data_IF_782946612386
#
_entry.id   IF_782946612386
#
_cell.length_a   1.000
_cell.length_b   1.000
_cell.length_c   1.000
_cell.angle_alpha   90.00
_cell.angle_beta   90.00
_cell.angle_gamma   90.00
#
_symmetry.space_group_name_H-M   'P 1'
#
loop_
_entity.id
_entity.type
_entity.pdbx_description
1 polymer ?
#
# COMPACT_ATOMS: atom_id res chain seq x y z
N UNK A 1 -22.56 -5.78 -5.28
CA UNK A 1 -22.92 -5.10 -6.18
C UNK A 1 -23.88 -5.29 -6.87
N UNK A 2 -24.93 -5.98 -7.05
CA UNK A 2 -25.92 -5.91 -8.25
C UNK A 2 -26.77 -5.61 -7.25
N UNK A 3 -26.88 -5.40 -5.76
CA UNK A 3 -27.90 -4.66 -5.06
C UNK A 3 -27.65 -2.86 -5.12
N UNK A 4 -26.46 -2.65 -5.46
CA UNK A 4 -26.29 -1.07 -5.68
C UNK A 4 -26.25 -0.77 -6.90
N UNK A 5 -26.28 -0.63 -7.73
CA UNK A 5 -26.91 -1.00 -8.86
C UNK A 5 -28.38 -1.31 -9.21
N UNK A 6 -29.04 -1.93 -8.81
CA UNK A 6 -30.31 -2.09 -9.03
C UNK A 6 -30.39 -3.16 -10.14
N UNK A 7 -29.66 -4.04 -10.18
CA UNK A 7 -29.27 -5.02 -11.75
C UNK A 7 -29.38 -6.10 -10.70
N UNK A 8 -29.49 -7.70 -11.50
CA UNK A 8 -29.57 -8.66 -11.14
C UNK A 8 -27.92 -9.29 -11.42
N UNK A 9 -28.20 -10.15 -10.63
CA UNK A 9 -26.32 -10.53 -10.18
C UNK A 9 -25.92 -10.75 -11.89
N UNK A 10 -26.76 -11.69 -12.79
CA UNK A 10 -25.96 -12.25 -13.97
C UNK A 10 -25.96 -11.20 -15.08
N UNK A 11 -26.42 -9.65 -14.47
CA UNK A 11 -26.55 -8.38 -14.96
C UNK A 11 -25.23 -7.61 -15.01
N UNK A 12 -24.38 -8.43 -13.65
CA UNK A 12 -23.33 -7.70 -13.41
C UNK A 12 -22.17 -7.57 -14.47
N UNK A 13 -21.66 -6.79 -14.97
CA UNK A 13 -20.30 -6.13 -16.34
C UNK A 13 -19.49 -5.90 -15.70
N UNK A 14 -18.19 -6.20 -16.20
CA UNK A 14 -16.93 -5.09 -15.39
C UNK A 14 -16.78 -3.87 -14.99
N UNK A 15 -17.68 -2.76 -15.78
CA UNK A 15 -17.59 -1.53 -15.55
C UNK A 15 -18.47 -1.63 -14.17
N UNK A 16 -19.13 -2.22 -14.00
CA UNK A 16 -20.17 -2.45 -12.39
C UNK A 16 -19.04 -2.06 -11.18
N UNK A 17 -17.85 -3.14 -11.36
CA UNK A 17 -16.55 -2.99 -10.44
C UNK A 17 -15.64 -1.61 -10.48
N UNK A 18 -15.64 -0.56 -11.12
CA UNK A 18 -15.34 0.73 -10.75
C UNK A 18 -13.66 0.68 -11.34
N UNK A 19 -13.29 -0.33 -11.33
CA UNK A 19 -11.77 -0.68 -12.13
C UNK A 19 -11.97 -1.63 -12.87
N UNK A 20 -11.10 -1.34 -13.84
CA UNK A 20 -11.11 -1.79 -14.84
C UNK A 20 -10.26 -3.39 -15.23
N UNK A 21 -9.28 -3.21 -14.44
CA UNK A 21 -8.35 -4.41 -14.09
C UNK A 21 -8.70 -5.20 -12.65
N UNK A 22 -9.67 -4.16 -11.68
CA UNK A 22 -9.98 -4.98 -10.76
C UNK A 22 -8.87 -5.19 -9.36
N UNK A 23 -8.13 -4.49 -9.62
CA UNK A 23 -6.98 -4.18 -8.79
C UNK A 23 -7.59 -2.92 -7.39
N UNK A 24 -8.93 -2.28 -7.91
CA UNK A 24 -8.85 -1.42 -6.50
C UNK A 24 -10.50 -2.30 -5.95
N UNK A 25 -10.80 -1.98 -4.91
CA UNK A 25 -12.14 -2.28 -4.41
C UNK A 25 -13.19 -1.02 -4.48
N UNK A 26 -13.99 -1.26 -4.86
CA UNK A 26 -15.09 -0.03 -4.88
C UNK A 26 -15.63 0.41 -3.56
N UNK A 27 -15.27 1.21 -3.07
CA UNK A 27 -15.83 1.77 -1.66
C UNK A 27 -17.29 1.13 -1.53
N UNK A 28 -17.74 0.17 -0.70
CA UNK A 28 -18.77 -0.37 -0.35
C UNK A 28 -19.39 0.31 0.96
N UNK A 29 -18.47 0.55 1.96
CA UNK A 29 -18.27 0.88 3.44
C UNK A 29 -17.78 1.84 3.24
N UNK A 30 -18.69 3.15 3.40
CA UNK A 30 -18.57 4.38 3.37
C UNK A 30 -18.16 4.80 4.79
N UNK A 31 -16.72 4.96 5.22
CA UNK A 31 -15.60 5.60 6.32
C UNK A 31 -14.66 6.57 5.07
N UNK A 32 -14.96 8.07 5.77
CA UNK A 32 -13.74 8.79 5.40
C UNK A 32 -12.38 7.89 6.28
N UNK A 33 -11.54 7.78 6.06
CA UNK A 33 -10.45 7.36 6.56
C UNK A 33 -9.25 8.75 6.17
N UNK A 34 -9.56 8.92 5.04
CA UNK A 34 -8.46 10.69 4.88
C UNK A 34 -8.58 11.61 5.73
N UNK A 35 -9.83 11.33 6.13
CA UNK A 35 -9.77 12.16 7.85
C UNK A 35 -8.89 12.73 8.46
N UNK A 36 -8.35 11.38 8.83
CA UNK A 36 -7.62 11.19 9.90
C UNK A 36 -5.94 11.28 9.21
N UNK A 37 -5.61 11.51 8.53
CA UNK A 37 -4.42 11.35 7.77
C UNK A 37 -4.01 13.06 7.24
N UNK A 38 -5.59 14.42 7.30
CA UNK A 38 -4.95 15.43 6.51
C UNK A 38 -4.02 16.25 7.05
N UNK A 39 -3.99 16.45 8.72
CA UNK A 39 -2.47 17.05 9.21
C UNK A 39 -1.98 16.04 9.56
N UNK A 40 -1.15 14.77 8.98
CA UNK A 40 -0.34 14.27 9.21
C UNK A 40 0.79 14.01 8.55
N UNK A 41 2.07 14.23 9.05
CA UNK A 41 3.34 14.12 8.41
C UNK A 41 3.57 12.48 8.11
N UNK A 42 3.01 12.06 6.60
CA UNK A 42 3.47 10.42 6.32
C UNK A 42 4.44 10.11 6.26
N UNK A 43 5.72 10.90 5.77
CA UNK A 43 7.43 10.55 6.21
C UNK A 43 7.63 10.30 7.77
N UNK A 44 7.07 10.68 8.53
CA UNK A 44 7.13 10.53 9.63
C UNK A 44 6.57 9.58 10.37
N UNK A 45 5.40 9.51 10.05
CA UNK A 45 4.35 7.80 10.66
C UNK A 45 5.64 7.11 9.47
N UNK A 46 5.95 6.57 8.42
CA UNK A 46 5.87 5.99 7.80
C UNK A 46 7.67 5.72 8.36
N UNK A 47 8.32 6.72 8.87
CA UNK A 47 9.90 6.18 9.18
C UNK A 47 9.53 5.30 10.86
N UNK A 48 8.48 6.38 11.38
CA UNK A 48 8.21 5.41 12.88
C UNK A 48 7.77 4.08 12.55
N UNK A 49 7.04 4.19 12.28
CA UNK A 49 5.94 2.27 11.62
C UNK A 49 7.51 1.69 11.29
N UNK A 50 7.95 1.47 10.49
CA UNK A 50 9.49 0.57 10.41
C UNK A 50 10.38 0.56 11.33
N UNK A 51 10.69 1.47 11.95
CA UNK A 51 11.20 1.80 12.96
C UNK A 51 11.19 1.05 14.33
N UNK A 52 9.61 0.79 14.50
CA UNK A 52 9.00 0.02 15.56
C UNK A 52 8.90 -1.47 15.42
N UNK A 53 9.41 -1.62 14.05
CA UNK A 53 9.79 -3.24 13.49
C UNK A 53 11.07 -3.58 13.66
N UNK A 54 11.80 -2.77 14.14
CA UNK A 54 13.11 -2.84 13.63
C UNK A 54 13.60 -2.88 12.66
N UNK A 55 13.24 -1.83 11.43
CA UNK A 55 13.74 -1.60 10.07
C UNK A 55 13.72 -0.23 10.58
N UNK A 56 15.28 -0.09 9.74
CA UNK A 56 15.64 1.56 9.62
C UNK A 56 15.85 1.87 8.17
N UNK A 57 14.85 2.69 7.62
CA UNK A 57 14.27 3.22 6.60
C UNK A 57 15.30 4.55 6.21
N UNK A 58 15.35 5.48 7.42
CA UNK A 58 16.01 7.06 7.50
C UNK A 58 16.62 7.26 5.87
N UNK A 59 17.74 6.18 5.26
CA UNK A 59 18.65 6.72 4.63
C UNK A 59 17.99 6.32 3.23
N UNK A 60 17.38 5.25 2.93
CA UNK A 60 15.96 5.66 1.96
C UNK A 60 14.89 6.59 1.42
N UNK A 61 14.58 6.98 3.02
CA UNK A 61 13.51 7.91 2.59
C UNK A 61 14.30 9.48 2.18
N UNK A 62 15.74 9.61 2.80
CA UNK A 62 16.26 11.14 2.53
C UNK A 62 16.97 11.00 1.38
N UNK A 63 16.80 9.93 0.54
CA UNK A 63 17.06 9.41 -0.90
C UNK A 63 16.24 9.37 -1.95
N UNK A 64 14.64 9.34 -1.30
CA UNK A 64 13.71 9.02 -2.33
C UNK A 64 12.96 10.33 -2.80
N UNK A 65 11.92 9.95 -3.76
CA UNK A 65 11.54 11.06 -4.44
C UNK A 65 9.96 11.29 -4.09
N UNK A 66 9.68 11.85 -2.95
CA UNK A 66 8.17 12.14 -2.08
C UNK A 66 6.67 12.85 -2.55
N UNK A 67 7.42 14.36 -3.40
CA UNK A 67 6.61 14.92 -3.31
C UNK A 67 6.22 15.46 -5.38
N UNK A 68 4.95 15.81 -5.33
CA UNK A 68 4.39 15.89 -7.07
C UNK A 68 5.03 17.18 -7.06
N UNK A 69 5.76 17.42 -8.62
CA UNK A 69 5.97 18.28 -9.23
C UNK A 69 5.43 18.20 -10.72
N UNK A 70 5.72 19.40 -11.19
CA UNK A 70 5.17 18.84 -12.87
C UNK A 70 6.43 17.70 -13.94
N UNK A 71 5.63 17.19 -14.60
CA UNK A 71 6.16 16.23 -15.47
C UNK A 71 7.12 14.69 -14.46
N UNK A 72 6.24 14.84 -13.33
CA UNK A 72 6.13 13.58 -13.20
C UNK A 72 5.55 12.72 -13.01
N UNK A 73 6.36 11.24 -13.00
CA UNK A 73 5.56 10.19 -12.75
C UNK A 73 4.34 10.27 -11.75
N UNK A 74 3.52 9.99 -12.55
CA UNK A 74 2.13 9.72 -11.38
C UNK A 74 1.79 8.26 -10.56
N UNK A 75 2.36 7.29 -11.19
CA UNK A 75 2.93 6.14 -10.80
C UNK A 75 3.58 5.72 -9.16
N UNK A 76 3.75 5.52 -8.42
CA UNK A 76 4.92 5.39 -7.40
C UNK A 76 5.35 4.32 -7.58
N UNK A 77 6.43 3.63 -7.20
CA UNK A 77 7.37 2.22 -7.38
C UNK A 77 8.48 2.71 -6.24
N UNK A 78 9.62 1.34 -6.10
CA UNK A 78 10.45 1.27 -5.57
C UNK A 78 11.68 0.59 -6.80
N UNK A 79 12.42 1.44 -6.87
CA UNK A 79 13.51 0.95 -7.26
C UNK A 79 15.11 0.55 -6.58
N UNK A 80 15.96 -0.09 -6.81
CA UNK A 80 17.78 -0.36 -6.83
C UNK A 80 18.11 0.13 -7.26
N UNK A 81 19.02 1.55 -7.79
CA UNK A 81 19.35 1.99 -8.69
C UNK A 81 20.57 1.51 -9.11
N UNK A 82 21.11 1.00 -8.60
CA UNK A 82 22.76 0.56 -9.00
C UNK A 82 22.28 -1.11 -8.80
N UNK A 83 21.56 -1.75 -8.09
CA UNK A 83 21.46 -3.24 -7.75
C UNK A 83 22.78 -4.05 -6.61
N UNK A 84 23.01 -2.87 -5.50
CA UNK A 84 23.69 -2.81 -4.57
C UNK A 84 23.51 -2.12 -3.47
N UNK A 85 22.28 -1.81 -3.58
CA UNK A 85 21.52 -1.15 -2.62
C UNK A 85 21.06 0.05 -2.21
N UNK A 86 21.56 1.19 -3.52
CA UNK A 86 20.95 2.52 -3.59
C UNK A 86 19.48 2.13 -3.70
N UNK A 87 18.40 1.99 -2.65
CA UNK A 87 17.51 1.40 -2.80
C UNK A 87 16.46 2.90 -2.92
N UNK A 88 15.42 4.04 -3.79
CA UNK A 88 14.65 5.06 -3.33
C UNK A 88 13.37 4.68 -4.13
N UNK A 89 12.49 5.21 -3.24
CA UNK A 89 11.10 4.81 -3.42
C UNK A 89 10.75 6.71 -4.45
N UNK A 90 10.00 6.53 -5.29
CA UNK A 90 9.38 7.21 -5.97
C UNK A 90 7.67 7.83 -5.66
N UNK A 91 6.93 8.91 -5.00
CA UNK A 91 5.20 8.75 -4.85
C UNK A 91 5.05 10.34 -5.20
N UNK A 92 4.47 10.66 -5.60
CA UNK A 92 3.56 12.09 -5.25
C UNK A 92 2.65 12.55 -3.75
N UNK A 93 2.98 12.22 -2.57
CA UNK A 93 2.23 12.22 -1.75
C UNK A 93 1.39 13.48 -1.24
N UNK A 94 0.24 13.63 -0.94
CA UNK A 94 -0.54 14.08 -0.36
C UNK A 94 -1.10 13.71 0.57
N UNK A 95 -1.03 14.88 2.27
CA UNK A 95 -2.10 13.93 3.14
C UNK A 95 -3.70 13.28 2.93
N UNK A 96 -3.18 11.99 2.93
CA UNK A 96 -4.55 11.09 2.34
C UNK A 96 -4.16 9.43 2.98
N UNK A 97 -5.34 8.64 3.47
CA UNK A 97 -5.03 7.40 3.43
C UNK A 97 -4.53 6.34 1.98
N UNK A 98 -5.06 6.50 1.14
CA UNK A 98 -4.05 6.35 -0.35
C UNK A 98 -2.99 6.44 -0.12
N UNK A 99 -2.51 7.79 0.23
CA UNK A 99 -0.56 7.55 -0.17
C UNK A 99 -0.19 7.27 1.41
N UNK A 100 -0.91 7.27 2.46
CA UNK A 100 -0.35 6.62 3.91
C UNK A 100 -0.15 5.13 3.70
N UNK A 101 -1.06 4.52 2.60
CA UNK A 101 -1.07 3.17 1.95
C UNK A 101 0.23 2.94 1.50
N UNK A 102 -0.14 3.47 0.09
CA UNK A 102 1.13 3.84 -1.00
C UNK A 102 2.49 3.72 -0.29
N UNK A 103 2.90 4.53 0.68
CA UNK A 103 4.17 4.79 1.36
C UNK A 103 4.43 3.07 2.00
N UNK A 104 3.13 3.12 3.14
CA UNK A 104 3.69 1.78 3.49
C UNK A 104 3.90 0.34 2.22
N UNK A 105 3.66 0.70 1.45
CA UNK A 105 3.60 -0.46 0.10
C UNK A 105 4.93 0.06 -0.49
N UNK A 106 5.29 0.90 -1.17
CA UNK A 106 6.64 1.02 -1.79
C UNK A 106 8.00 0.99 -0.29
N UNK A 107 8.11 1.50 0.60
CA UNK A 107 8.46 1.21 1.78
C UNK A 107 8.85 -0.25 1.70
N UNK A 108 7.89 -1.03 1.87
CA UNK A 108 7.70 -2.73 2.04
C UNK A 108 8.60 -3.12 0.87
N UNK A 109 8.67 -2.55 -0.35
CA UNK A 109 9.75 -3.36 -1.38
C UNK A 109 10.76 -2.91 -1.02
N UNK A 110 10.85 -1.51 -0.64
CA UNK A 110 12.73 -1.10 -0.15
C UNK A 110 13.25 -2.01 0.86
N UNK A 111 12.46 -2.10 2.16
CA UNK A 111 13.47 -2.86 3.18
C UNK A 111 13.46 -4.27 2.63
N UNK A 112 12.25 -5.01 1.71
CA UNK A 112 12.36 -6.16 1.05
C UNK A 112 14.03 -6.22 0.29
N UNK A 113 14.08 -5.18 -0.83
CA UNK A 113 14.87 -5.04 -1.07
C UNK A 113 16.57 -4.96 -0.23
N UNK A 114 16.75 -3.85 0.73
CA UNK A 114 17.81 -3.77 1.28
C UNK A 114 17.91 -5.49 2.18
N UNK A 115 17.16 -6.18 2.79
CA UNK A 115 17.09 -7.92 3.07
C UNK A 115 17.86 -8.55 2.88
N UNK A 116 17.90 -8.50 1.37
CA UNK A 116 18.49 -9.45 0.17
C UNK A 116 20.25 -9.01 0.37
N UNK A 117 21.01 -10.10 0.79
CA UNK A 117 22.55 -9.59 0.97
C UNK A 117 23.00 -10.39 -0.84
N UNK A 118 23.51 -9.30 -1.32
CA UNK A 118 23.64 -9.21 -3.16
C UNK A 118 24.79 -9.09 -2.71
N UNK A 119 25.60 -9.00 -1.82
CA UNK A 119 27.27 -9.21 -1.56
C UNK A 119 27.76 -10.90 -2.08
N UNK A 120 28.64 -10.97 -2.80
CA UNK A 120 29.47 -12.28 -3.65
C UNK A 120 28.02 -13.09 -5.05
N UNK A 121 27.16 -12.35 -5.04
CA UNK A 121 25.83 -12.95 -5.89
C UNK A 121 26.74 -12.50 -7.49
N UNK A 122 26.20 -13.44 -8.39
CA UNK A 122 26.06 -12.89 -9.54
C UNK A 122 24.84 -12.43 -9.81
N UNK A 123 25.22 -10.58 -10.76
CA UNK A 123 24.24 -9.78 -11.12
C UNK A 123 22.89 -10.60 -11.24
N UNK A 124 22.74 -11.26 -12.01
CA UNK A 124 21.41 -12.52 -12.44
C UNK A 124 20.80 -12.74 -11.21
N UNK A 125 21.38 -13.18 -10.17
CA UNK A 125 20.53 -13.49 -9.13
C UNK A 125 20.76 -12.50 -8.01
N UNK A 126 20.96 -11.11 -8.03
CA UNK A 126 21.00 -10.29 -7.24
C UNK A 126 19.24 -9.57 -7.01
N UNK A 127 18.57 -9.75 -7.27
CA UNK A 127 17.45 -9.69 -7.53
C UNK A 127 16.15 -10.23 -7.04
N UNK A 128 14.67 -10.17 -6.43
CA UNK A 128 13.94 -11.10 -5.66
C UNK A 128 13.81 -12.22 -7.09
N UNK A 129 13.72 -13.29 -6.21
CA UNK A 129 13.09 -14.75 -7.30
C UNK A 129 12.12 -14.57 -7.71
N UNK A 130 10.67 -13.70 -7.42
CA UNK A 130 9.39 -13.57 -7.79
C UNK A 130 9.20 -12.45 -7.53
N UNK A 131 8.29 -11.48 -8.67
CA UNK A 131 7.96 -10.16 -8.08
C UNK A 131 6.89 -10.58 -7.28
N UNK A 132 5.87 -11.72 -7.36
CA UNK A 132 4.89 -11.76 -5.91
C UNK A 132 5.17 -11.71 -4.73
N UNK A 133 6.51 -12.36 -4.57
CA UNK A 133 7.20 -11.94 -2.96
C UNK A 133 7.14 -11.29 -2.99
N UNK A 134 7.82 -10.08 -3.37
CA UNK A 134 7.92 -8.53 -2.91
C UNK A 134 6.65 -7.82 -2.54
N UNK A 135 5.30 -8.13 -3.90
CA UNK A 135 4.66 -7.63 -3.80
C UNK A 135 3.63 -8.44 -2.54
N UNK A 136 3.64 -9.40 -2.04
CA UNK A 136 3.48 -10.29 -0.68
C UNK A 136 3.79 -9.14 0.28
N UNK A 137 5.37 -9.19 0.43
CA UNK A 137 5.57 -8.16 1.43
C UNK A 137 5.22 -6.86 1.61
N UNK A 138 4.95 -5.94 0.43
CA UNK A 138 4.41 -4.69 0.78
C UNK A 138 3.20 -4.94 0.96
N UNK A 139 2.35 -5.56 0.34
CA UNK A 139 1.10 -5.82 0.50
C UNK A 139 0.60 -6.29 2.44
N UNK A 140 1.52 -6.78 2.73
CA UNK A 140 1.51 -6.84 4.80
C UNK A 140 1.43 -5.34 5.08
N UNK A 141 2.53 -4.73 4.59
CA UNK A 141 2.85 -3.58 5.64
C UNK A 141 1.37 -2.22 4.55
N UNK A 142 1.21 -1.92 3.75
CA UNK A 142 0.26 -1.43 3.02
C UNK A 142 -1.11 -1.28 4.27
N UNK A 143 -1.70 -2.32 4.27
CA UNK A 143 -2.69 -3.11 5.01
C UNK A 143 -2.72 -2.29 6.60
N UNK A 144 -1.49 -1.99 6.94
CA UNK A 144 -1.71 -1.00 8.35
C UNK A 144 -2.64 0.21 8.04
N UNK A 145 -2.30 0.71 7.09
CA UNK A 145 -3.20 2.21 7.22
C UNK A 145 -5.01 2.16 7.23
N UNK A 146 -5.36 0.99 6.67
CA UNK A 146 -6.49 0.73 7.17
C UNK A 146 -7.18 -0.16 8.48
N UNK A 147 -5.83 -0.20 9.23
CA UNK A 147 -6.18 -1.25 10.31
C UNK A 147 -6.50 0.08 11.57
N UNK A 148 -7.70 0.22 12.37
CA UNK A 148 -8.12 0.82 13.59
C UNK A 148 -7.22 0.96 14.61
N UNK A 149 -6.43 -0.48 15.05
CA UNK A 149 -5.76 -0.59 16.25
C UNK A 149 -4.50 -0.39 15.54
N UNK A 150 -3.75 -0.22 14.65
CA UNK A 150 -2.35 0.47 14.29
C UNK A 150 -2.36 1.98 14.18
N UNK A 151 -3.60 2.40 13.32
CA UNK A 151 -3.75 3.88 13.83
C UNK A 151 -3.88 4.35 15.00
N UNK A 152 -4.65 3.38 16.19
CA UNK A 152 -4.52 3.94 17.52
C UNK A 152 -2.92 3.52 17.87
N UNK A 153 -1.73 2.81 17.60
CA UNK A 153 -0.42 2.54 17.66
C UNK A 153 0.11 3.90 17.32
N UNK A 154 -0.32 3.91 16.07
CA UNK A 154 0.55 5.51 15.57
C UNK A 154 0.38 6.78 16.09
N UNK A 155 -0.63 6.71 17.39
CA UNK A 155 -1.37 8.17 17.72
C UNK A 155 -1.91 8.97 16.27
N UNK A 156 -2.67 8.25 15.51
CA UNK A 156 -3.28 8.50 14.47
C UNK A 156 -5.12 8.95 15.19
N UNK A 157 -5.50 8.20 15.62
CA UNK A 157 -6.60 8.12 16.39
C UNK A 157 -6.98 7.61 17.82
N UNK A 158 -7.93 7.55 18.84
CA UNK A 158 -8.45 7.17 19.95
C UNK A 158 -8.81 5.85 19.95
N UNK A 159 -9.01 4.73 20.46
CA UNK A 159 -9.77 3.74 20.83
C UNK A 159 -11.19 3.81 20.56
N UNK A 160 -11.99 4.99 21.30
CA UNK A 160 -12.85 5.41 20.71
C UNK A 160 -13.49 5.19 19.21
N UNK A 161 -13.00 6.18 18.67
CA UNK A 161 -12.59 6.31 16.90
C UNK A 161 -12.35 4.69 16.67
N UNK A 162 -11.47 4.32 16.87
CA UNK A 162 -11.28 3.17 16.77
C UNK A 162 -11.90 1.85 16.64
N UNK A 163 -12.49 1.65 17.79
CA UNK A 163 -14.11 0.66 17.94
C UNK A 163 -15.27 1.16 17.27
N UNK A 164 -15.23 2.06 16.51
CA UNK A 164 -16.51 3.32 15.41
C UNK A 164 -16.35 2.85 14.08
N UNK A 165 -14.95 2.75 13.38
CA UNK A 165 -14.63 2.47 12.35
C UNK A 165 -13.92 0.97 12.08
N UNK A 166 -14.43 0.37 13.11
CA UNK A 166 -13.30 -1.34 13.22
C UNK A 166 -14.61 -2.15 12.31
N UNK A 167 -15.79 -2.35 12.25
CA UNK A 167 -16.76 -3.17 10.88
C UNK A 167 -16.09 -2.56 9.73
N UNK A 168 -16.06 -1.33 9.96
CA UNK A 168 -16.15 -0.89 8.30
C UNK A 168 -14.71 -0.86 7.55
N UNK A 169 -13.88 -0.59 8.17
CA UNK A 169 -12.18 -1.06 7.80
C UNK A 169 -12.17 -2.37 7.74
N UNK A 170 -12.30 -3.28 8.24
CA UNK A 170 -12.42 -4.96 8.35
C UNK A 170 -13.50 -5.30 6.89
N UNK A 171 -14.52 -4.98 6.86
CA UNK A 171 -15.17 -5.41 5.59
C UNK A 171 -14.52 -4.73 4.30
N UNK A 172 -13.58 -3.47 4.19
CA UNK A 172 -13.14 -3.03 3.19
C UNK A 172 -11.64 -3.54 3.08
N UNK A 173 -11.06 -3.79 4.03
CA UNK A 173 -9.89 -4.78 3.47
C UNK A 173 -10.35 -6.15 3.37
N UNK A 174 -11.32 -6.85 3.63
CA UNK A 174 -11.73 -8.28 3.19
C UNK A 174 -12.44 -8.11 1.34
N UNK A 175 -13.03 -7.02 1.35
CA UNK A 175 -13.34 -6.62 -0.27
C UNK A 175 -12.18 -6.19 -0.93
N UNK A 176 -10.94 -6.57 -0.59
CA UNK A 176 -9.91 -5.62 -1.01
C UNK A 176 -9.20 -6.95 -1.71
N UNK A 177 -9.19 -8.03 -0.36
CA UNK A 177 -8.37 -9.07 -0.50
C UNK A 177 -9.25 -10.20 -1.68
N UNK A 178 -10.40 -10.07 -1.54
CA UNK A 178 -11.34 -11.03 -2.61
C UNK A 178 -11.40 -10.77 -3.72
N UNK A 179 -10.75 -9.15 -4.00
CA UNK A 179 -10.79 -8.64 -5.71
C UNK A 179 -9.35 -8.80 -6.24
N UNK A 180 -8.60 -8.42 -5.56
CA UNK A 180 -6.89 -9.04 -5.66
C UNK A 180 -7.04 -10.63 -5.90
N UNK A 181 -7.36 -11.21 -4.83
CA UNK A 181 -7.31 -12.85 -5.18
C UNK A 181 -8.03 -13.03 -6.61
N UNK A 182 -9.44 -12.30 -7.06
CA UNK A 182 -10.44 -12.73 -8.41
C UNK A 182 -9.08 -12.01 -9.55
N UNK A 183 -8.74 -10.48 -9.38
CA UNK A 183 -7.68 -10.26 -10.43
C UNK A 183 -6.73 -11.16 -10.47
N UNK A 184 -5.91 -11.66 -9.88
CA UNK A 184 -4.77 -13.15 -9.63
C UNK A 184 -5.23 -14.01 -10.53
N UNK A 185 -6.51 -14.64 -10.23
CA UNK A 185 -7.08 -15.73 -11.27
C UNK A 185 -7.12 -15.42 -12.54
N UNK A 186 -8.06 -14.05 -12.97
CA UNK A 186 -8.03 -13.52 -14.24
C UNK A 186 -6.64 -13.34 -15.33
N UNK A 187 -5.54 -12.55 -14.20
CA UNK A 187 -4.60 -12.17 -14.97
C UNK A 187 -3.73 -13.86 -15.04
N UNK A 188 -3.94 -14.63 -14.73
CA UNK A 188 -2.68 -15.88 -14.65
C UNK A 188 -3.70 -17.30 -15.22
N UNK A 189 -4.56 -16.91 -15.81
CA UNK A 189 -5.69 -17.90 -16.86
C UNK A 189 -5.40 -17.67 -18.35
#
# INVERSE_FOLDING_TARGET
FAKRYGVAESDLMPWHFQDRFLQEAPNLYPVDLGKYYRDKNLEQLTTDFYASIGLDITKMMAASDLYPRDKKNQHAFCTDIDGEGDVRVMCNITPSDYWMSTMLHEFGHAVYAMGHDASGLPHSLRGAAHTFTTEAVAMIYERNAYKPAWMVKMGIIDEKEAAAISDACFNTLRLKQLLCARCVQVVYR
#
